data_IF_376274649777
#
_entry.id   IF_376274649777
#
_cell.length_a   1.000
_cell.length_b   1.000
_cell.length_c   1.000
_cell.angle_alpha   90.00
_cell.angle_beta   90.00
_cell.angle_gamma   90.00
#
_symmetry.space_group_name_H-M   'P 1'
#
loop_
_entity.id
_entity.type
_entity.pdbx_description
1 polymer ?
#
# COMPACT_ATOMS: atom_id res chain seq x y z
N UNK A 1 -11.86 -11.57 -1.26
CA UNK A 1 -10.27 -12.01 -1.70
C UNK A 1 -10.27 -10.70 -2.68
N UNK A 2 -9.39 -10.01 -3.16
CA UNK A 2 -8.85 -8.85 -3.91
C UNK A 2 -8.63 -9.87 -5.25
N UNK A 3 -9.37 -9.69 -6.53
CA UNK A 3 -9.20 -10.06 -7.59
C UNK A 3 -9.26 -9.15 -8.84
N UNK A 4 -8.17 -8.22 -8.80
CA UNK A 4 -7.72 -7.31 -9.56
C UNK A 4 -7.05 -6.28 -8.52
N UNK A 5 -6.09 -4.86 -9.90
CA UNK A 5 -5.81 -3.85 -9.13
C UNK A 5 -5.60 -3.00 -10.12
N UNK A 6 -5.67 -1.83 -10.01
CA UNK A 6 -5.60 -0.18 -11.06
C UNK A 6 -4.78 0.78 -10.21
N UNK A 7 -4.13 1.44 -10.52
CA UNK A 7 -3.25 2.02 -10.39
C UNK A 7 -3.59 3.61 -10.97
N UNK A 8 -3.71 4.58 -10.25
CA UNK A 8 -3.59 5.95 -11.13
C UNK A 8 -2.22 6.72 -10.74
N UNK A 9 -0.87 6.93 -11.49
CA UNK A 9 0.23 7.78 -11.36
C UNK A 9 0.98 6.91 -9.84
N UNK A 10 0.61 6.13 -9.15
CA UNK A 10 1.26 4.90 -8.74
C UNK A 10 2.16 3.97 -8.88
N UNK A 11 3.07 3.92 -9.01
CA UNK A 11 4.07 2.03 -9.76
C UNK A 11 3.99 1.60 -8.38
N UNK A 12 3.51 0.08 -8.58
CA UNK A 12 3.42 -1.32 -7.96
C UNK A 12 3.86 -1.66 -8.62
N UNK A 13 4.86 -3.00 -7.60
CA UNK A 13 5.34 -4.36 -7.97
C UNK A 13 4.33 -5.30 -8.32
N UNK A 14 4.34 -5.36 -9.88
CA UNK A 14 3.22 -6.44 -10.47
C UNK A 14 3.87 -8.04 -10.15
N UNK A 15 4.87 -8.28 -9.45
CA UNK A 15 4.96 -9.75 -8.88
C UNK A 15 4.33 -9.49 -7.69
N UNK A 16 4.53 -8.16 -6.58
CA UNK A 16 4.09 -8.23 -5.36
C UNK A 16 2.11 -8.56 -5.20
N UNK A 17 1.51 -7.61 -6.04
CA UNK A 17 0.10 -7.41 -6.55
C UNK A 17 -0.12 -8.49 -7.21
N UNK A 18 0.20 -9.68 -7.82
CA UNK A 18 0.06 -10.83 -8.33
C UNK A 18 -0.14 -11.65 -7.53
N UNK A 19 0.85 -11.71 -6.52
CA UNK A 19 0.90 -12.53 -5.30
C UNK A 19 -0.57 -12.46 -4.63
N UNK A 20 -0.78 -11.25 -4.43
CA UNK A 20 -2.31 -10.72 -3.31
C UNK A 20 -3.12 -11.23 -3.72
N UNK A 21 -3.45 -11.51 -5.82
CA UNK A 21 -4.41 -11.91 -5.61
C UNK A 21 -4.37 -13.22 -6.33
N UNK A 22 -3.62 -14.22 -6.44
CA UNK A 22 -3.11 -15.30 -6.42
C UNK A 22 -3.57 -16.00 -4.82
N UNK A 23 -3.15 -15.34 -3.86
CA UNK A 23 -3.19 -16.28 -2.90
C UNK A 23 -4.83 -15.47 -2.35
N UNK A 24 -5.70 -15.01 -2.64
CA UNK A 24 -6.78 -14.30 -2.26
C UNK A 24 -6.94 -13.95 -1.28
N UNK A 25 -5.72 -12.92 -1.15
CA UNK A 25 -5.86 -12.26 0.07
C UNK A 25 -7.07 -11.33 -0.09
N UNK A 26 -7.52 -10.71 1.45
CA UNK A 26 -8.40 -9.96 2.07
C UNK A 26 -8.01 -8.63 1.94
N UNK A 27 -8.95 -8.10 1.58
CA UNK A 27 -8.81 -6.52 0.61
C UNK A 27 -8.15 -5.67 2.03
N UNK A 28 -8.90 -5.96 3.23
CA UNK A 28 -8.40 -4.78 4.79
C UNK A 28 -6.70 -5.05 4.82
N UNK A 29 -6.26 -6.84 4.33
CA UNK A 29 -4.80 -7.51 4.64
C UNK A 29 -3.88 -6.47 3.35
N UNK A 30 -4.24 -6.46 2.05
CA UNK A 30 -3.66 -5.62 1.22
C UNK A 30 -3.60 -4.11 1.17
N UNK A 31 -4.54 -3.63 1.75
CA UNK A 31 -4.87 -2.02 2.80
C UNK A 31 -3.89 -2.12 3.29
N UNK A 32 -3.52 -2.65 4.12
CA UNK A 32 -2.33 -2.44 5.44
C UNK A 32 -1.23 -2.86 4.67
N UNK A 33 -0.93 -3.20 3.95
CA UNK A 33 0.36 -3.60 3.70
C UNK A 33 0.53 -3.15 1.96
N UNK A 34 -0.08 -2.72 1.86
CA UNK A 34 0.45 -1.51 0.25
C UNK A 34 1.64 -0.71 0.14
N UNK A 35 2.27 -0.66 0.69
CA UNK A 35 3.52 -0.55 1.06
C UNK A 35 4.65 -1.43 0.21
N UNK A 36 4.30 -2.62 0.06
CA UNK A 36 5.31 -3.38 -0.05
C UNK A 36 5.48 -3.66 -1.35
N UNK A 37 4.12 -3.30 -2.25
CA UNK A 37 4.34 -3.28 -3.52
C UNK A 37 4.85 -1.90 -4.19
N UNK A 38 5.66 -1.18 -3.18
CA UNK A 38 6.08 0.05 -3.50
C UNK A 38 7.34 -0.12 -4.82
N UNK A 39 6.56 0.75 -5.96
CA UNK A 39 8.17 0.22 -6.66
C UNK A 39 8.82 1.61 -6.76
N UNK A 40 8.71 2.95 -6.67
CA UNK A 40 8.74 3.68 -6.34
C UNK A 40 10.44 4.06 -6.00
N UNK A 41 11.76 4.50 -6.77
CA UNK A 41 13.08 4.74 -5.82
C UNK A 41 12.85 5.86 -4.49
N UNK A 42 13.26 5.82 -3.67
CA UNK A 42 13.90 6.38 -2.42
C UNK A 42 13.54 7.83 -3.45
N UNK A 43 12.76 8.85 -3.00
CA UNK A 43 12.82 10.64 -2.67
C UNK A 43 11.25 10.81 -3.10
N UNK A 44 9.95 10.03 -3.22
CA UNK A 44 8.61 10.68 -3.38
C UNK A 44 8.20 9.97 -1.78
N UNK A 45 6.96 10.89 -1.13
CA UNK A 45 6.02 10.78 -0.14
C UNK A 45 5.29 9.70 -0.07
N UNK A 46 5.50 9.12 1.29
CA UNK A 46 4.64 7.21 1.05
C UNK A 46 3.07 8.09 0.96
N UNK A 47 2.37 7.71 0.93
CA UNK A 47 0.79 7.76 0.38
C UNK A 47 0.12 6.71 1.58
N UNK A 48 0.96 6.16 1.89
CA UNK A 48 0.11 4.86 2.48
C UNK A 48 -0.51 4.87 3.38
N UNK A 49 -0.23 5.75 4.65
CA UNK A 49 -0.76 6.11 5.75
C UNK A 49 -2.44 6.69 5.46
N UNK A 50 -2.25 8.01 4.42
CA UNK A 50 -3.41 9.05 3.55
C UNK A 50 -4.20 7.90 2.99
N UNK A 51 -3.86 6.65 2.66
CA UNK A 51 -4.91 5.67 2.16
C UNK A 51 -5.69 4.78 3.03
N UNK A 52 -4.77 4.07 3.92
CA UNK A 52 -5.24 3.27 5.27
C UNK A 52 -6.56 4.03 5.68
N UNK A 53 -5.93 5.77 6.60
CA UNK A 53 -6.99 6.59 6.57
C UNK A 53 -8.26 7.01 6.03
N UNK A 54 -8.34 6.84 4.43
CA UNK A 54 -9.41 7.04 3.63
C UNK A 54 -10.12 5.86 3.34
N UNK A 55 -9.68 4.75 3.70
CA UNK A 55 -10.59 3.68 3.52
C UNK A 55 -11.00 3.01 4.70
N UNK A 56 -10.43 3.50 5.90
CA UNK A 56 -11.29 3.10 7.36
C UNK A 56 -12.38 4.06 7.89
N UNK A 57 -12.19 5.21 7.04
CA UNK A 57 -13.45 6.03 7.54
C UNK A 57 -14.64 5.66 6.45
N UNK A 58 -14.32 5.10 5.21
CA UNK A 58 -15.14 5.36 4.36
C UNK A 58 -16.10 3.79 4.72
N UNK A 59 -15.29 2.45 5.27
CA UNK A 59 -15.77 1.29 5.06
C UNK A 59 -15.54 0.66 7.21
N UNK A 60 -15.47 2.05 7.58
CA UNK A 60 -15.42 2.19 9.34
C UNK A 60 -14.95 0.89 9.80
N UNK A 61 -13.25 0.98 9.09
CA UNK A 61 -12.44 -0.17 9.76
C UNK A 61 -11.12 0.55 10.78
N UNK A 62 -10.31 -0.17 11.19
CA UNK A 62 -9.43 0.44 12.06
C UNK A 62 -8.20 0.10 11.58
N UNK A 63 -7.95 -0.26 10.43
CA UNK A 63 -6.43 -0.91 10.09
C UNK A 63 -5.51 0.81 10.26
N UNK A 64 -4.00 -0.35 10.17
CA UNK A 64 -3.10 0.45 10.45
C UNK A 64 -1.69 0.03 9.22
N UNK A 65 -1.30 1.23 8.60
CA UNK A 65 -0.55 1.06 7.61
C UNK A 65 0.58 0.47 8.08
N UNK A 66 1.25 -0.88 7.89
CA UNK A 66 2.78 -1.55 7.62
C UNK A 66 3.34 -0.98 6.84
N UNK A 67 3.75 0.49 7.13
CA UNK A 67 5.06 0.82 6.43
C UNK A 67 5.77 1.45 7.56
N UNK A 68 7.01 1.55 6.81
CA UNK A 68 8.28 1.44 7.93
C UNK A 68 8.87 2.54 6.62
N UNK A 69 9.09 4.29 6.77
CA UNK A 69 9.92 5.06 6.28
C UNK A 69 11.49 4.53 6.28
N UNK A 70 12.48 4.60 5.80
CA UNK A 70 13.37 4.01 5.25
C UNK A 70 14.45 5.41 5.51
N UNK A 71 16.03 5.15 5.84
CA UNK A 71 16.60 6.16 6.61
C UNK A 71 16.69 7.47 5.76
N UNK A 72 16.81 7.37 4.47
CA UNK A 72 16.48 7.98 3.64
C UNK A 72 15.36 9.48 3.59
N UNK A 73 13.94 8.75 3.81
CA UNK A 73 13.04 9.07 4.16
C UNK A 73 13.08 10.00 4.93
N UNK A 74 13.36 9.72 6.12
CA UNK A 74 13.37 9.93 6.98
C UNK A 74 14.64 11.57 7.18
N UNK A 75 15.77 11.52 6.16
CA UNK A 75 16.39 12.53 6.36
C UNK A 75 15.99 13.55 5.12
N UNK A 76 15.30 13.20 4.39
CA UNK A 76 15.11 13.85 3.05
C UNK A 76 13.40 14.34 3.24
N UNK A 77 12.74 14.11 3.46
CA UNK A 77 11.39 14.20 4.18
C UNK A 77 10.87 15.40 4.93
#
# INVERSE_FOLDING_TARGET
AVTGMNFFGIRMRHHTCEGWIQDENPVDTVIANLAEANFDPELFRPHWEAIVTAYNRERGKQLRANFRPSLFQRIFA
#
